data_IF_317520836659
#
_entry.id   IF_317520836659
#
_cell.length_a   1.000
_cell.length_b   1.000
_cell.length_c   1.000
_cell.angle_alpha   90.00
_cell.angle_beta   90.00
_cell.angle_gamma   90.00
#
_symmetry.space_group_name_H-M   'P 1'
#
loop_
_entity.id
_entity.type
_entity.pdbx_description
1 polymer ?
#
# COMPACT_ATOMS: atom_id res chain seq x y z
N UNK A 1 2.87 -1.60 -2.26
CA UNK A 1 1.47 -0.67 -2.14
C UNK A 1 0.18 -1.69 -0.73
N UNK A 2 0.77 -3.04 -0.85
CA UNK A 2 -0.22 -3.68 0.00
C UNK A 2 0.35 -3.28 1.28
N UNK A 3 -0.54 -3.66 2.49
CA UNK A 3 -0.57 -2.70 3.90
C UNK A 3 -0.39 -3.99 4.88
N UNK A 4 0.71 -4.38 4.58
CA UNK A 4 0.79 -5.67 5.24
C UNK A 4 1.29 -5.78 7.05
N UNK A 5 1.62 -4.39 7.39
CA UNK A 5 1.52 -3.90 8.95
C UNK A 5 0.03 -3.83 9.44
N UNK A 6 -0.76 -3.85 8.94
CA UNK A 6 -2.09 -3.34 8.61
C UNK A 6 -2.78 -4.14 9.52
N UNK A 7 -3.53 -4.24 10.88
CA UNK A 7 -4.79 -5.33 11.57
C UNK A 7 -5.33 -6.12 10.41
N UNK A 8 -5.47 -5.35 9.18
CA UNK A 8 -6.45 -5.74 8.67
C UNK A 8 -5.64 -7.37 7.84
N UNK A 9 -4.52 -6.60 7.36
CA UNK A 9 -3.50 -7.68 6.70
C UNK A 9 -3.27 -8.63 7.29
N UNK A 10 -3.88 -9.23 8.91
CA UNK A 10 -3.30 -10.53 9.66
C UNK A 10 -4.25 -11.90 8.65
N UNK A 11 -5.20 -11.91 8.42
CA UNK A 11 -6.07 -12.59 8.14
C UNK A 11 -4.77 -13.41 6.89
N UNK A 12 -3.94 -12.42 5.95
CA UNK A 12 -3.14 -12.63 4.82
C UNK A 12 -1.83 -12.97 4.80
N UNK A 13 -1.08 -13.18 6.04
CA UNK A 13 -0.26 -13.15 6.28
C UNK A 13 0.91 -14.20 5.58
N UNK A 14 -0.18 -15.19 5.29
CA UNK A 14 0.92 -16.74 4.68
C UNK A 14 0.65 -16.11 2.97
N UNK A 15 0.00 -15.10 2.88
CA UNK A 15 0.00 -15.02 0.90
C UNK A 15 1.37 -14.39 1.27
N UNK A 16 2.21 -13.82 1.70
CA UNK A 16 3.46 -13.07 1.76
C UNK A 16 4.82 -13.86 1.07
N UNK A 17 4.97 -13.49 0.14
CA UNK A 17 5.71 -13.96 -0.89
C UNK A 17 5.28 -15.46 -1.70
N UNK A 18 3.65 -15.87 -1.45
CA UNK A 18 3.15 -16.68 -2.54
C UNK A 18 2.15 -16.20 -3.38
N UNK A 19 1.28 -15.04 -3.15
CA UNK A 19 0.26 -14.59 -4.32
C UNK A 19 1.09 -14.00 -4.85
N UNK A 20 0.33 -14.13 -5.89
CA UNK A 20 0.85 -13.03 -7.22
C UNK A 20 0.07 -11.34 -6.87
N UNK A 21 0.61 -11.02 -7.94
CA UNK A 21 0.64 -9.31 -7.80
C UNK A 21 -1.03 -8.96 -8.14
N UNK A 22 -1.56 -9.37 -9.25
CA UNK A 22 -2.74 -9.55 -9.20
C UNK A 22 -3.96 -10.09 -8.42
N UNK A 23 -3.41 -11.06 -7.52
CA UNK A 23 -4.49 -11.88 -6.22
C UNK A 23 -4.24 -10.90 -4.97
N UNK A 24 -2.99 -9.76 -5.15
CA UNK A 24 -2.89 -9.04 -4.47
C UNK A 24 -3.71 -7.29 -4.67
N UNK A 25 -3.65 -7.30 -5.68
CA UNK A 25 -4.56 -6.33 -6.44
C UNK A 25 -5.89 -6.47 -6.07
N UNK A 26 -6.42 -7.65 -6.43
CA UNK A 26 -7.89 -7.94 -6.21
C UNK A 26 -8.14 -8.06 -4.99
N UNK A 27 -7.65 -8.63 -3.83
CA UNK A 27 -7.37 -8.56 -2.34
C UNK A 27 -7.60 -6.70 -1.91
N UNK A 28 -6.90 -6.32 -2.71
CA UNK A 28 -7.02 -4.82 -2.48
C UNK A 28 -8.17 -3.98 -3.07
N UNK A 29 -8.80 -4.50 -4.04
CA UNK A 29 -10.02 -4.01 -4.71
C UNK A 29 -11.11 -4.31 -3.74
N UNK A 30 -10.98 -5.39 -3.27
CA UNK A 30 -12.02 -6.24 -2.03
C UNK A 30 -12.07 -5.99 -1.00
N UNK A 31 -10.76 -5.01 -0.44
CA UNK A 31 -10.66 -4.81 1.00
C UNK A 31 -9.76 -3.67 0.96
N UNK A 32 -10.49 -2.42 0.70
CA UNK A 32 -9.40 -1.30 0.28
C UNK A 32 -8.59 -0.59 1.90
N UNK A 33 -8.90 -1.01 2.67
CA UNK A 33 -7.97 -1.03 4.52
C UNK A 33 -6.62 -1.94 3.91
N UNK A 34 -6.55 -2.89 2.91
CA UNK A 34 -5.42 -3.23 2.71
C UNK A 34 -4.20 -2.47 1.76
N UNK A 35 -4.30 -1.60 1.63
CA UNK A 35 -3.44 -0.46 0.47
C UNK A 35 -3.27 0.47 1.83
N UNK A 36 -1.57 0.55 1.80
CA UNK A 36 -1.16 1.39 2.36
C UNK A 36 -1.46 2.90 2.39
N UNK A 37 -1.93 3.91 3.46
CA UNK A 37 -2.30 4.73 3.53
C UNK A 37 -1.20 6.22 4.59
N UNK A 38 -0.91 7.38 4.67
CA UNK A 38 -1.44 8.09 3.60
C UNK A 38 -0.74 7.97 2.34
N UNK A 39 -1.19 8.07 1.16
CA UNK A 39 -0.21 8.22 0.17
C UNK A 39 -0.27 9.48 -0.67
N UNK A 40 1.35 9.91 -1.21
CA UNK A 40 1.11 11.32 -2.25
C UNK A 40 1.84 10.50 -3.85
N UNK A 41 1.61 11.23 -4.39
CA UNK A 41 1.86 11.14 -5.92
C UNK A 41 1.58 12.00 -6.85
N UNK A 42 2.70 12.32 -7.60
CA UNK A 42 2.39 13.34 -9.14
C UNK A 42 2.60 12.81 -10.53
N UNK A 43 1.73 11.25 -10.26
CA UNK A 43 1.88 10.46 -11.48
C UNK A 43 3.19 9.79 -11.89
N UNK A 44 4.80 10.21 -11.81
CA UNK A 44 5.93 9.73 -11.59
C UNK A 44 6.83 9.00 -10.97
N UNK A 45 6.41 9.42 -9.30
CA UNK A 45 6.97 8.81 -8.03
C UNK A 45 5.81 9.03 -7.21
N UNK A 46 5.50 7.87 -5.91
CA UNK A 46 4.71 7.52 -5.04
C UNK A 46 5.06 7.66 -3.73
N UNK A 47 5.23 8.65 -2.91
CA UNK A 47 4.93 8.63 -1.69
C UNK A 47 4.57 7.63 -0.69
N UNK A 48 4.68 6.57 -0.03
CA UNK A 48 3.60 6.11 1.28
C UNK A 48 4.46 6.75 2.51
N UNK A 49 3.31 6.57 3.00
CA UNK A 49 3.66 7.78 4.51
C UNK A 49 4.00 9.20 4.76
N UNK A 50 3.43 9.89 5.67
CA UNK A 50 3.33 10.96 5.75
C UNK A 50 5.36 10.84 5.76
N UNK A 51 6.08 12.07 5.19
CA UNK A 51 7.64 12.05 4.90
C UNK A 51 7.45 13.72 4.94
N UNK A 52 7.74 14.50 5.63
CA UNK A 52 8.17 15.94 5.42
C UNK A 52 8.64 15.76 4.42
N UNK A 53 9.74 15.92 4.11
CA UNK A 53 11.25 16.25 3.19
C UNK A 53 10.20 15.91 1.62
N UNK A 54 9.76 14.56 1.75
CA UNK A 54 9.43 14.34 0.47
C UNK A 54 7.98 14.57 -0.18
N UNK A 55 7.38 15.42 0.64
CA UNK A 55 6.03 16.13 0.33
C UNK A 55 6.80 17.91 0.24
N UNK A 56 7.58 18.22 0.87
CA UNK A 56 8.00 19.60 0.54
C UNK A 56 8.54 19.60 -1.04
N UNK A 57 8.97 18.47 -1.60
CA UNK A 57 9.73 18.26 -3.13
C UNK A 57 8.81 18.21 -3.71
N UNK A 58 7.59 17.71 -3.84
CA UNK A 58 6.24 17.15 -4.40
C UNK A 58 5.38 18.68 -4.46
N UNK A 59 4.95 19.94 -3.36
CA UNK A 59 4.29 20.33 -3.59
C UNK A 59 4.85 21.84 -3.16
#
# INVERSE_FOLDING_TARGET
MFAWKSPSSKPFRELRGRATDDELIELMIEQPRLIRRPMLTDGDQIVFGFKQGAYDELI
#
